data_IF_790820260110
#
_entry.id   IF_790820260110
#
_cell.length_a   1.000
_cell.length_b   1.000
_cell.length_c   1.000
_cell.angle_alpha   90.00
_cell.angle_beta   90.00
_cell.angle_gamma   90.00
#
_symmetry.space_group_name_H-M   'P 1'
#
loop_
_entity.id
_entity.type
_entity.pdbx_description
1 polymer ?
#
# COMPACT_ATOMS: atom_id res chain seq x y z
N UNK A 1 -28.27 3.09 -28.67
CA UNK A 1 -26.63 2.74 -27.97
C UNK A 1 -25.82 3.72 -28.23
N UNK A 2 -25.21 4.27 -27.83
CA UNK A 2 -23.73 5.35 -28.57
C UNK A 2 -22.83 4.91 -28.43
N UNK A 3 -22.36 4.85 -30.07
CA UNK A 3 -20.60 3.73 -30.08
C UNK A 3 -19.45 4.23 -29.16
N UNK A 4 -18.61 3.63 -28.65
CA UNK A 4 -17.98 4.01 -27.94
C UNK A 4 -17.27 5.36 -28.88
N UNK A 5 -16.52 6.57 -28.31
CA UNK A 5 -16.01 7.48 -29.11
C UNK A 5 -14.21 6.46 -29.70
N UNK A 6 -13.83 7.33 -30.53
CA UNK A 6 -12.72 6.71 -31.07
C UNK A 6 -11.51 6.15 -30.37
N UNK A 7 -11.49 7.38 -29.82
CA UNK A 7 -10.35 7.84 -28.75
C UNK A 7 -10.78 6.85 -27.40
N UNK A 8 -11.69 6.41 -27.11
CA UNK A 8 -11.47 5.30 -25.87
C UNK A 8 -11.18 4.52 -26.67
N UNK A 9 -11.64 3.43 -27.60
CA UNK A 9 -10.98 2.33 -28.07
C UNK A 9 -9.64 2.15 -28.30
N UNK A 10 -9.00 3.04 -29.00
CA UNK A 10 -7.41 3.45 -28.70
C UNK A 10 -7.07 3.32 -27.63
N UNK A 11 -8.14 4.48 -26.39
CA UNK A 11 -7.03 3.97 -25.50
C UNK A 11 -7.38 2.74 -24.59
N UNK A 12 -8.05 2.28 -24.98
CA UNK A 12 -8.29 0.63 -24.02
C UNK A 12 -7.43 -0.52 -25.33
N UNK A 13 -7.45 -0.30 -26.64
CA UNK A 13 -5.32 -1.16 -27.68
C UNK A 13 -4.54 -0.89 -26.72
N UNK A 14 -4.30 0.52 -26.55
CA UNK A 14 -2.57 1.07 -25.94
C UNK A 14 -2.77 0.74 -24.40
N UNK A 15 -3.75 0.40 -23.61
CA UNK A 15 -3.29 0.00 -22.50
C UNK A 15 -3.50 -1.46 -22.44
N UNK A 16 -4.22 -2.64 -23.16
CA UNK A 16 -3.12 -3.73 -23.34
C UNK A 16 -2.41 -3.95 -24.20
N UNK A 17 -2.01 -3.31 -25.05
CA UNK A 17 -0.71 -3.31 -25.54
C UNK A 17 0.95 -3.00 -24.21
N UNK A 18 0.31 -1.99 -23.72
CA UNK A 18 1.43 -1.70 -22.50
C UNK A 18 1.27 -2.63 -21.36
N UNK A 19 0.54 -3.54 -21.43
CA UNK A 19 -0.03 -3.78 -20.20
C UNK A 19 1.25 -5.25 -20.73
N UNK A 20 1.30 -5.95 -21.96
CA UNK A 20 2.12 -6.69 -21.66
C UNK A 20 3.42 -6.17 -22.39
N UNK A 21 3.42 -5.06 -23.12
CA UNK A 21 4.67 -4.73 -22.92
C UNK A 21 5.62 -4.79 -21.35
N UNK A 22 4.96 -4.06 -20.39
CA UNK A 22 5.23 -4.45 -19.24
C UNK A 22 5.43 -5.57 -18.76
N UNK A 23 4.81 -6.55 -18.68
CA UNK A 23 4.88 -7.97 -18.32
C UNK A 23 6.13 -8.71 -19.28
N UNK A 24 6.48 -8.55 -20.41
CA UNK A 24 7.42 -9.17 -21.19
C UNK A 24 8.69 -8.62 -20.37
N UNK A 25 9.29 -8.39 -19.28
CA UNK A 25 10.09 -7.94 -18.25
C UNK A 25 10.25 -9.32 -17.87
N UNK A 26 9.18 -10.18 -17.88
CA UNK A 26 9.47 -11.86 -17.55
C UNK A 26 10.49 -12.56 -18.27
N UNK A 27 10.79 -11.84 -19.46
CA UNK A 27 11.80 -12.51 -20.17
C UNK A 27 13.04 -11.99 -20.26
N UNK A 28 13.20 -11.05 -19.45
CA UNK A 28 14.81 -10.20 -19.66
C UNK A 28 14.23 -8.81 -19.82
N UNK A 29 15.30 -7.79 -19.81
CA UNK A 29 14.92 -6.74 -20.05
C UNK A 29 15.21 -6.50 -21.37
N UNK A 30 14.37 -6.01 -21.72
CA UNK A 30 14.04 -5.63 -22.98
C UNK A 30 13.72 -4.42 -23.88
N UNK A 31 13.27 -3.97 -25.53
CA UNK A 31 13.17 -3.09 -25.54
C UNK A 31 11.61 -2.74 -25.25
N UNK A 32 10.58 -3.63 -25.57
CA UNK A 32 9.05 -3.06 -25.16
C UNK A 32 8.79 -2.94 -23.37
N UNK A 33 9.43 -3.37 -22.93
CA UNK A 33 9.46 -3.40 -21.36
C UNK A 33 10.06 -1.70 -21.03
N UNK A 34 11.20 -1.41 -21.32
CA UNK A 34 12.10 -0.09 -21.18
C UNK A 34 10.97 0.74 -22.10
N UNK A 35 10.39 0.43 -23.44
CA UNK A 35 9.22 1.60 -23.69
C UNK A 35 8.17 1.66 -22.72
N UNK A 36 7.78 1.00 -22.09
CA UNK A 36 6.72 1.01 -21.47
C UNK A 36 6.78 1.82 -19.73
N UNK A 37 8.11 1.22 -19.44
CA UNK A 37 8.84 1.68 -18.45
C UNK A 37 9.00 3.26 -18.71
N UNK A 38 9.53 4.22 -19.25
CA UNK A 38 9.70 5.12 -19.53
C UNK A 38 8.46 5.88 -19.73
N UNK A 39 7.09 5.93 -20.77
CA UNK A 39 6.23 6.29 -20.90
C UNK A 39 5.59 5.93 -19.80
N UNK A 40 5.28 5.02 -18.95
CA UNK A 40 4.83 5.17 -17.80
C UNK A 40 5.16 5.62 -16.74
N UNK A 41 6.70 6.00 -16.28
CA UNK A 41 7.71 7.13 -15.49
C UNK A 41 7.37 8.28 -16.21
N UNK A 42 7.37 8.44 -17.02
CA UNK A 42 7.37 10.06 -17.91
C UNK A 42 5.78 10.71 -17.67
N UNK A 43 4.85 10.11 -17.82
CA UNK A 43 3.47 9.86 -17.84
C UNK A 43 2.96 10.55 -16.32
N UNK A 44 3.53 9.36 -15.65
CA UNK A 44 3.35 9.76 -13.83
C UNK A 44 4.13 10.92 -13.40
N UNK A 45 5.39 11.29 -13.55
CA UNK A 45 5.97 12.49 -13.40
C UNK A 45 5.30 13.58 -14.15
N UNK A 46 4.85 13.62 -15.19
CA UNK A 46 3.97 14.80 -15.90
C UNK A 46 2.94 14.76 -14.91
N UNK A 47 1.94 14.26 -14.57
CA UNK A 47 1.12 13.86 -13.72
C UNK A 47 1.04 14.62 -12.35
N UNK A 48 2.21 13.94 -11.68
CA UNK A 48 3.02 14.72 -10.33
C UNK A 48 2.99 16.22 -10.53
N UNK A 49 3.64 16.23 -11.48
CA UNK A 49 4.13 17.87 -11.74
C UNK A 49 2.92 18.84 -11.83
N UNK A 50 1.53 18.48 -12.58
CA UNK A 50 0.44 18.91 -12.80
C UNK A 50 -0.52 19.64 -11.28
N UNK A 51 -0.56 18.05 -10.63
CA UNK A 51 -1.18 17.96 -9.75
C UNK A 51 0.20 18.88 -8.18
N UNK A 52 1.12 18.77 -8.18
CA UNK A 52 2.10 19.76 -7.39
C UNK A 52 2.03 20.93 -7.57
N UNK A 53 1.80 21.30 -9.05
CA UNK A 53 1.42 22.91 -9.22
C UNK A 53 0.05 23.23 -8.73
N UNK A 54 -0.96 22.55 -8.95
CA UNK A 54 -2.29 23.13 -8.53
C UNK A 54 -2.80 22.96 -7.08
N UNK A 55 -1.83 21.79 -6.42
CA UNK A 55 -2.20 21.62 -5.05
C UNK A 55 -1.07 22.03 -4.12
N UNK A 56 0.26 22.42 -4.65
CA UNK A 56 0.90 23.04 -3.73
C UNK A 56 1.50 24.38 -4.17
N UNK A 57 2.02 24.56 -5.27
CA UNK A 57 2.57 25.97 -5.73
C UNK A 57 1.41 27.01 -5.67
N UNK A 58 0.26 26.73 -7.10
CA UNK A 58 -0.74 27.64 -6.86
C UNK A 58 -1.18 28.01 -5.48
N UNK A 59 -1.75 27.38 -5.02
CA UNK A 59 -2.76 28.14 -4.01
C UNK A 59 -1.76 28.62 -2.50
N UNK A 60 -0.53 27.85 -2.53
CA UNK A 60 0.09 27.70 -1.04
C UNK A 60 1.56 29.36 -1.34
N UNK A 61 1.79 29.45 -2.87
CA UNK A 61 2.54 30.29 -3.29
C UNK A 61 2.28 31.03 -4.27
N UNK A 62 1.70 30.93 -4.94
CA UNK A 62 0.68 32.15 -6.00
C UNK A 62 -0.33 32.79 -5.64
N UNK A 63 -1.27 32.56 -4.73
CA UNK A 63 -2.56 33.23 -4.51
C UNK A 63 -1.97 33.68 -3.18
N UNK A 64 -1.29 33.14 -2.10
CA UNK A 64 -1.42 33.61 -1.15
C UNK A 64 0.12 34.76 -1.12
N UNK A 65 0.60 34.62 -2.09
CA UNK A 65 1.75 36.26 -1.80
C UNK A 65 0.80 37.01 -2.05
N UNK A 66 -0.73 37.32 -2.51
CA UNK A 66 -1.76 38.63 -2.59
C UNK A 66 -1.87 38.70 -0.98
N UNK A 67 -2.15 37.92 -0.21
CA UNK A 67 -3.01 37.80 0.56
C UNK A 67 -2.28 38.02 2.33
N UNK A 68 -1.22 37.82 2.34
CA UNK A 68 -0.06 37.38 3.65
C UNK A 68 0.85 38.64 3.60
N UNK A 69 0.86 39.63 4.83
CA UNK A 69 1.68 40.59 5.66
C UNK A 69 2.75 39.16 6.56
N UNK A 70 3.94 40.50 6.23
CA UNK A 70 5.09 39.93 7.43
C UNK A 70 5.87 38.44 7.35
N UNK A 71 6.05 38.01 8.03
CA UNK A 71 7.02 37.08 8.31
C UNK A 71 6.62 35.95 7.75
N UNK A 72 5.47 35.65 7.17
CA UNK A 72 4.67 34.70 6.37
C UNK A 72 5.05 34.81 4.65
N UNK A 73 5.37 36.00 4.49
CA UNK A 73 5.48 36.24 2.93
C UNK A 73 7.18 36.05 2.75
N UNK A 74 8.21 36.42 3.78
CA UNK A 74 9.38 36.02 3.75
C UNK A 74 9.69 34.79 3.51
N UNK A 75 9.06 33.78 4.51
CA UNK A 75 9.50 32.56 4.31
C UNK A 75 8.88 31.54 3.06
N UNK A 76 8.29 32.12 2.30
CA UNK A 76 7.67 32.24 1.01
C UNK A 76 9.04 32.90 -0.22
N UNK A 77 9.43 33.28 -0.15
CA UNK A 77 10.60 34.05 -0.88
C UNK A 77 11.64 33.17 -0.77
N UNK A 78 12.23 33.27 0.50
CA UNK A 78 12.90 31.66 1.09
C UNK A 78 12.20 30.40 0.08
N UNK A 79 11.21 30.04 -0.27
CA UNK A 79 10.84 29.02 -0.67
C UNK A 79 11.31 29.02 -2.06
N UNK A 80 10.81 30.37 -3.03
CA UNK A 80 11.01 30.51 -3.95
C UNK A 80 12.58 30.54 -4.27
N UNK A 81 13.40 31.06 -3.33
CA UNK A 81 15.06 31.07 -3.78
C UNK A 81 15.63 29.22 -3.47
N UNK A 82 14.90 28.92 -3.00
CA UNK A 82 15.35 27.34 -2.68
C UNK A 82 14.44 26.48 -4.08
N UNK A 83 13.56 26.81 -4.61
CA UNK A 83 12.88 26.33 -5.86
C UNK A 83 14.34 26.78 -6.94
N UNK A 84 14.74 28.06 -7.13
CA UNK A 84 15.60 28.32 -8.09
C UNK A 84 17.04 27.58 -8.12
N UNK A 85 17.51 27.62 -6.93
CA UNK A 85 18.41 27.30 -6.37
C UNK A 85 18.34 25.44 -6.69
N UNK A 86 17.48 24.66 -6.99
CA UNK A 86 17.52 23.09 -6.70
C UNK A 86 17.68 23.33 -8.53
N UNK A 87 16.82 24.31 -9.61
CA UNK A 87 16.84 24.56 -10.86
C UNK A 87 18.28 24.43 -11.50
N UNK A 88 19.36 25.30 -10.67
CA UNK A 88 20.61 25.64 -10.97
C UNK A 88 21.33 24.34 -11.24
N UNK A 89 21.04 22.91 -10.88
CA UNK A 89 22.13 21.87 -10.66
C UNK A 89 21.52 21.26 -12.04
N UNK A 90 20.00 21.47 -12.99
CA UNK A 90 19.58 21.03 -13.79
C UNK A 90 20.74 21.45 -15.04
N UNK A 91 21.05 23.17 -14.74
CA UNK A 91 21.53 23.72 -16.01
C UNK A 91 22.94 24.03 -15.93
N UNK A 92 23.45 23.93 -14.75
CA UNK A 92 24.92 23.92 -14.89
C UNK A 92 25.81 23.17 -14.03
N UNK A 93 26.65 22.11 -14.74
CA UNK A 93 27.49 21.69 -13.93
C UNK A 93 28.46 22.70 -13.10
N UNK A 94 28.78 23.68 -12.81
CA UNK A 94 29.74 24.68 -12.20
C UNK A 94 28.95 25.26 -10.95
N UNK A 95 27.63 25.11 -10.81
CA UNK A 95 26.34 25.45 -9.84
C UNK A 95 26.22 24.77 -9.05
N UNK A 96 26.50 23.43 -9.71
CA UNK A 96 25.63 21.96 -8.95
C UNK A 96 25.69 22.05 -7.33
N UNK A 97 26.55 22.70 -6.46
CA UNK A 97 26.87 22.91 -5.35
C UNK A 97 25.73 23.33 -4.51
N UNK A 98 25.30 24.61 -5.36
CA UNK A 98 24.44 25.17 -5.10
C UNK A 98 22.55 24.51 -4.79
N UNK A 99 22.46 23.58 -5.66
CA UNK A 99 21.21 22.78 -5.16
C UNK A 99 21.29 21.59 -4.47
N UNK A 100 22.70 21.42 -3.73
CA UNK A 100 22.86 20.56 -2.38
C UNK A 100 22.12 21.50 -1.31
N UNK A 101 21.71 22.83 -1.19
CA UNK A 101 20.96 23.64 0.26
C UNK A 101 19.72 23.33 0.25
N UNK A 102 18.82 23.60 -0.77
CA UNK A 102 17.19 22.58 -0.80
C UNK A 102 17.05 21.58 -0.52
N UNK A 103 18.29 20.57 -1.35
CA UNK A 103 17.92 18.82 -0.99
C UNK A 103 18.28 18.68 0.59
N UNK A 104 19.06 19.68 1.46
CA UNK A 104 19.29 19.76 2.33
C UNK A 104 18.46 19.44 3.31
N UNK A 105 18.02 21.05 2.85
CA UNK A 105 16.68 21.76 3.83
C UNK A 105 15.41 20.45 3.69
N UNK A 106 15.30 20.18 2.18
CA UNK A 106 13.86 19.07 2.57
C UNK A 106 14.12 17.60 3.12
N UNK A 107 15.89 17.67 3.34
CA UNK A 107 15.72 16.24 4.16
C UNK A 107 15.98 16.70 5.62
N UNK A 108 16.20 18.09 5.55
CA UNK A 108 16.01 18.07 7.41
C UNK A 108 14.57 18.44 8.17
N UNK A 109 13.90 19.11 6.72
CA UNK A 109 12.72 19.55 7.43
C UNK A 109 11.72 17.89 7.24
N UNK A 110 12.00 16.69 6.40
CA UNK A 110 10.89 15.57 6.36
C UNK A 110 11.43 15.11 7.80
N UNK A 111 12.65 15.10 7.63
CA UNK A 111 13.61 14.36 9.16
C UNK A 111 12.56 14.54 10.26
N UNK A 112 12.40 16.34 10.73
CA UNK A 112 11.82 16.87 11.82
C UNK A 112 10.51 16.67 11.45
N UNK A 113 9.84 16.58 10.90
CA UNK A 113 7.93 16.12 10.52
C UNK A 113 8.56 14.73 10.52
N UNK A 114 8.87 13.55 10.05
CA UNK A 114 8.87 12.18 10.33
C UNK A 114 9.24 11.90 12.04
N UNK A 115 9.84 12.52 13.03
CA UNK A 115 10.59 12.09 13.44
C UNK A 115 9.12 12.59 15.06
N UNK A 116 8.75 13.73 14.36
CA UNK A 116 6.75 14.17 15.44
C UNK A 116 6.18 13.04 15.55
N UNK A 117 5.62 12.96 13.89
CA UNK A 117 4.83 12.31 13.10
C UNK A 117 5.15 10.60 14.04
N UNK A 118 5.80 10.12 13.75
CA UNK A 118 6.51 8.83 14.66
C UNK A 118 6.34 8.86 15.70
N UNK A 119 6.65 9.72 16.86
CA UNK A 119 6.72 10.07 18.33
C UNK A 119 5.43 10.16 18.18
N UNK A 120 4.51 11.03 18.13
CA UNK A 120 2.78 10.88 18.55
C UNK A 120 2.40 9.36 17.74
N UNK A 121 2.59 9.14 16.91
CA UNK A 121 1.41 8.08 15.88
C UNK A 121 2.09 6.83 16.55
N UNK A 122 2.93 6.38 16.27
CA UNK A 122 3.87 4.91 16.44
C UNK A 122 4.23 4.45 17.65
N UNK A 123 5.26 5.57 18.26
CA UNK A 123 5.48 5.31 19.89
C UNK A 123 4.26 4.94 20.94
N UNK A 124 3.09 5.83 20.83
CA UNK A 124 2.27 6.03 21.63
C UNK A 124 1.59 4.75 21.41
N UNK A 125 1.21 3.97 20.34
CA UNK A 125 0.45 2.72 19.66
C UNK A 125 1.25 1.27 19.88
N UNK A 126 2.74 1.62 20.04
CA UNK A 126 3.26 0.79 20.16
C UNK A 126 3.77 0.29 22.08
N UNK A 127 4.06 1.45 22.84
CA UNK A 127 3.60 1.27 24.14
C UNK A 127 2.38 0.60 24.59
N UNK A 128 1.22 1.03 23.95
CA UNK A 128 0.22 0.24 24.24
C UNK A 128 -0.25 -0.92 23.70
N UNK A 129 0.36 -0.97 22.55
CA UNK A 129 0.66 -2.64 22.47
C UNK A 129 1.19 -3.48 23.43
N UNK A 130 2.32 -3.11 23.67
CA UNK A 130 3.38 -3.69 24.60
C UNK A 130 2.56 -3.97 26.29
N UNK A 131 2.28 -2.67 26.76
CA UNK A 131 1.60 -2.71 27.68
C UNK A 131 0.30 -3.37 28.15
N UNK A 132 -0.38 -3.81 27.43
CA UNK A 132 -1.44 -4.94 26.67
C UNK A 132 -1.23 -6.14 27.73
N UNK A 133 -1.87 -6.88 28.57
CA UNK A 133 -2.03 -7.85 28.85
C UNK A 133 -1.58 -9.41 27.64
N UNK A 134 -0.90 -10.05 27.92
CA UNK A 134 -0.38 -11.49 27.30
C UNK A 134 -1.79 -12.32 26.98
N UNK A 135 -2.21 -12.86 28.24
CA UNK A 135 -3.52 -13.01 28.37
C UNK A 135 -4.65 -12.31 28.16
N UNK A 136 -5.32 -12.71 27.10
CA UNK A 136 -6.53 -12.09 26.94
C UNK A 136 -7.52 -13.31 26.53
N UNK A 137 -8.58 -12.81 27.89
CA UNK A 137 -9.77 -13.92 27.86
C UNK A 137 -10.06 -13.37 26.71
N UNK A 138 -10.79 -13.82 25.60
CA UNK A 138 -11.72 -13.95 24.93
C UNK A 138 -13.43 -13.53 25.64
N UNK A 139 -13.95 -12.32 24.93
CA UNK A 139 -15.48 -11.89 25.25
C UNK A 139 -16.04 -12.80 24.49
N UNK A 140 -17.23 -13.30 25.58
CA UNK A 140 -18.08 -14.66 25.67
C UNK A 140 -18.75 -13.96 24.42
N UNK A 141 -19.52 -14.10 23.58
CA UNK A 141 -20.43 -13.42 22.22
C UNK A 141 -21.96 -13.59 23.02
N UNK A 142 -22.05 -15.30 23.66
CA UNK A 142 -23.33 -15.55 24.31
C UNK A 142 -23.64 -15.00 25.28
N UNK A 143 -22.63 -14.23 26.51
CA UNK A 143 -23.08 -14.32 28.00
C UNK A 143 -22.48 -12.51 28.17
N UNK A 144 -21.57 -11.90 27.33
CA UNK A 144 -21.22 -10.48 27.46
C UNK A 144 -22.29 -9.38 27.03
N UNK A 145 -22.30 -8.54 28.33
CA UNK A 145 -23.55 -7.71 27.95
C UNK A 145 -23.57 -6.78 26.60
N UNK A 146 -24.30 -5.64 26.47
CA UNK A 146 -24.15 -4.66 25.44
C UNK A 146 -22.99 -3.97 24.91
N UNK A 147 -22.30 -3.86 26.49
CA UNK A 147 -21.50 -2.26 27.00
C UNK A 147 -20.49 -3.48 26.72
N UNK A 148 -19.92 -4.69 27.24
CA UNK A 148 -18.86 -5.14 26.87
C UNK A 148 -18.46 -5.74 25.40
N UNK A 149 -19.87 -6.01 24.54
CA UNK A 149 -19.58 -5.91 23.58
C UNK A 149 -18.98 -4.69 22.23
N UNK A 150 -19.36 -3.77 23.13
CA UNK A 150 -19.08 -2.45 21.91
C UNK A 150 -17.32 -2.29 22.36
N UNK A 151 -16.87 -2.85 23.37
CA UNK A 151 -15.32 -2.73 23.39
C UNK A 151 -14.78 -3.56 22.29
N UNK A 152 -15.15 -4.68 21.47
CA UNK A 152 -14.99 -5.09 20.09
C UNK A 152 -14.97 -4.42 19.03
N UNK A 153 -13.89 -4.32 18.50
CA UNK A 153 -13.37 -3.74 16.82
C UNK A 153 -14.87 -4.06 16.16
N UNK A 154 -14.80 -2.53 15.74
CA UNK A 154 -16.17 -2.53 14.47
C UNK A 154 -17.54 -2.78 15.17
N UNK A 155 -18.07 -2.61 16.43
CA UNK A 155 -18.77 -2.96 17.17
C UNK A 155 -19.43 -1.44 17.76
N UNK A 156 -20.57 -1.02 17.12
CA UNK A 156 -21.15 0.20 17.16
C UNK A 156 -22.31 -0.73 18.47
N UNK A 157 -22.93 0.42 19.16
CA UNK A 157 -23.96 0.32 19.79
C UNK A 157 -25.34 -0.19 20.01
N UNK A 158 -25.71 0.00 18.72
CA UNK A 158 -26.51 -0.82 17.61
C UNK A 158 -26.28 -1.65 17.51
N UNK A 159 -25.27 -2.53 16.50
CA UNK A 159 -25.09 -4.00 16.60
C UNK A 159 -25.03 -4.73 17.36
N UNK A 160 -24.30 -3.94 18.45
CA UNK A 160 -24.54 -5.10 20.04
C UNK A 160 -25.68 -5.17 20.30
N UNK A 161 -26.21 -4.17 20.65
CA UNK A 161 -28.02 -4.44 21.22
C UNK A 161 -28.72 -5.68 20.24
N UNK A 162 -28.30 -5.15 18.54
CA UNK A 162 -28.81 -6.48 17.90
C UNK A 162 -28.06 -7.85 17.99
N UNK A 163 -27.19 -8.14 18.44
CA UNK A 163 -26.51 -9.38 19.13
C UNK A 163 -27.31 -9.70 19.96
N UNK A 164 -27.34 -8.98 21.00
CA UNK A 164 -27.42 -9.47 22.30
C UNK A 164 -29.55 -10.06 22.23
N UNK A 165 -29.89 -9.19 21.28
CA UNK A 165 -31.57 -9.05 21.01
C UNK A 165 -31.46 -10.65 20.28
N UNK A 166 -30.75 -10.88 19.36
CA UNK A 166 -30.57 -12.08 18.58
C UNK A 166 -30.13 -13.44 19.61
N UNK A 167 -29.15 -13.34 19.34
CA UNK A 167 -28.55 -14.51 20.85
C UNK A 167 -29.57 -14.97 21.80
N UNK A 168 -30.51 -13.84 22.34
CA UNK A 168 -31.58 -14.68 23.16
C UNK A 168 -32.70 -15.31 22.33
N UNK A 169 -32.99 -15.61 21.10
CA UNK A 169 -33.17 -16.45 20.45
C UNK A 169 -32.59 -17.85 20.48
N UNK A 170 -31.20 -17.84 19.83
CA UNK A 170 -30.55 -18.75 19.47
C UNK A 170 -29.54 -18.10 19.76
N UNK A 171 -28.33 -18.84 20.53
CA UNK A 171 -26.88 -18.64 20.83
C UNK A 171 -26.46 -18.89 19.53
N UNK A 172 -25.08 -18.36 19.51
CA UNK A 172 -24.24 -18.54 18.49
C UNK A 172 -23.75 -19.39 18.26
N UNK A 173 -23.16 -20.19 17.44
CA UNK A 173 -22.51 -21.03 17.43
C UNK A 173 -20.72 -20.20 17.09
N UNK A 174 -20.26 -19.53 16.42
CA UNK A 174 -19.39 -19.41 15.89
C UNK A 174 -19.55 -17.35 15.36
N UNK A 175 -18.10 -16.79 15.38
CA UNK A 175 -18.19 -15.48 15.41
C UNK A 175 -18.39 -15.30 13.43
N UNK A 176 -18.23 -16.11 12.93
CA UNK A 176 -18.94 -16.02 11.54
C UNK A 176 -20.41 -16.56 11.66
N UNK A 177 -20.92 -17.38 12.27
CA UNK A 177 -22.56 -17.46 12.34
C UNK A 177 -23.25 -16.07 13.15
N UNK A 178 -22.36 -15.36 13.67
CA UNK A 178 -22.89 -14.17 14.18
C UNK A 178 -23.10 -13.22 13.55
N UNK A 179 -21.88 -12.88 12.34
CA UNK A 179 -21.78 -12.03 11.75
C UNK A 179 -22.57 -12.07 10.22
N UNK A 180 -22.92 -13.61 9.79
CA UNK A 180 -23.74 -14.15 9.13
C UNK A 180 -25.17 -13.56 8.80
N UNK A 181 -25.73 -13.31 10.61
CA UNK A 181 -27.10 -13.95 10.74
C UNK A 181 -27.81 -12.04 10.16
N UNK A 182 -29.08 -12.62 9.87
CA UNK A 182 -30.47 -11.42 8.82
C UNK A 182 -30.32 -9.60 9.89
N UNK A 183 -29.72 -9.99 11.41
CA UNK A 183 -30.35 -8.43 12.10
C UNK A 183 -29.20 -8.03 11.25
N UNK A 184 -28.04 -8.04 11.03
CA UNK A 184 -26.87 -6.97 10.23
C UNK A 184 -27.42 -6.48 8.75
N UNK A 185 -27.38 -5.36 8.25
CA UNK A 185 -27.55 -4.81 7.28
C UNK A 185 -26.28 -5.07 6.70
N UNK A 186 -26.49 -5.43 4.93
CA UNK A 186 -25.28 -5.67 3.96
C UNK A 186 -23.92 -4.49 4.57
N UNK A 187 -24.23 -3.29 4.95
CA UNK A 187 -23.46 -2.31 4.91
C UNK A 187 -22.61 -2.58 6.44
N UNK A 188 -23.28 -3.04 7.50
CA UNK A 188 -22.89 -2.84 8.57
C UNK A 188 -22.05 -4.61 8.78
N UNK A 189 -22.39 -5.38 7.69
CA UNK A 189 -21.45 -6.91 7.59
C UNK A 189 -20.30 -6.55 7.23
N UNK A 190 -20.69 -5.64 6.03
CA UNK A 190 -18.96 -5.15 5.09
C UNK A 190 -17.96 -4.82 6.21
N UNK A 191 -18.91 -3.32 6.79
CA UNK A 191 -17.66 -3.05 8.00
C UNK A 191 -16.80 -3.43 9.02
N UNK A 192 -18.07 -4.43 9.60
CA UNK A 192 -17.37 -5.90 10.59
C UNK A 192 -16.42 -6.71 9.93
N UNK A 193 -16.25 -6.94 8.77
CA UNK A 193 -15.72 -7.86 8.06
C UNK A 193 -14.14 -7.05 7.81
N UNK A 194 -14.50 -5.57 7.17
CA UNK A 194 -13.21 -5.25 7.04
C UNK A 194 -11.89 -4.51 8.54
N UNK A 195 -13.26 -4.37 9.40
CA UNK A 195 -12.40 -4.67 10.94
C UNK A 195 -11.94 -5.84 11.49
N UNK A 196 -12.18 -7.51 10.70
CA UNK A 196 -11.88 -8.71 11.23
C UNK A 196 -10.55 -8.58 10.69
N UNK A 197 -10.21 -8.37 9.54
CA UNK A 197 -8.73 -8.51 8.35
C UNK A 197 -9.07 -10.28 8.12
N UNK A 198 -7.51 -10.42 7.58
CA UNK A 198 -7.47 -12.14 7.08
C UNK A 198 -6.58 -12.45 8.53
N UNK A 199 -6.18 -11.49 9.58
CA UNK A 199 -5.27 -12.12 10.77
C UNK A 199 -6.31 -11.16 11.95
N UNK A 200 -6.79 -10.23 12.31
CA UNK A 200 -7.10 -9.80 13.50
C UNK A 200 -8.10 -8.68 13.75
N UNK A 201 -9.03 -9.01 14.25
CA UNK A 201 -10.02 -7.65 14.79
C UNK A 201 -11.05 -8.45 16.27
N UNK A 202 -12.20 -8.58 15.37
CA UNK A 202 -13.50 -9.32 16.31
C UNK A 202 -12.76 -10.63 16.83
N UNK A 203 -12.96 -11.97 16.29
CA UNK A 203 -12.30 -13.26 16.27
C UNK A 203 -11.17 -13.32 17.14
N UNK A 204 -10.67 -12.93 17.35
CA UNK A 204 -8.84 -12.90 17.72
C UNK A 204 -9.39 -12.19 19.31
N UNK A 205 -10.20 -11.23 19.55
CA UNK A 205 -11.34 -11.07 21.01
C UNK A 205 -12.39 -11.31 21.23
N UNK A 206 -13.31 -12.29 20.54
CA UNK A 206 -14.47 -12.35 20.84
C UNK A 206 -14.36 -14.04 21.13
N UNK A 207 -15.45 -14.84 21.65
CA UNK A 207 -15.69 -16.83 21.59
C UNK A 207 -17.13 -16.57 21.52
N UNK A 208 -17.43 -17.78 20.94
CA UNK A 208 -18.62 -18.23 21.27
C UNK A 208 -18.98 -18.80 22.29
N UNK A 209 -17.94 -19.18 23.07
CA UNK A 209 -17.71 -19.99 24.36
C UNK A 209 -17.05 -19.27 25.72
N UNK A 210 -17.46 -19.07 26.84
CA UNK A 210 -16.57 -18.69 27.98
C UNK A 210 -14.91 -18.86 28.22
N UNK A 211 -14.83 -20.13 28.08
CA UNK A 211 -13.48 -20.93 27.98
C UNK A 211 -12.02 -21.02 27.40
N UNK A 212 -12.59 -20.36 26.06
CA UNK A 212 -11.92 -20.53 24.89
C UNK A 212 -10.62 -19.26 24.89
N UNK A 213 -9.23 -19.62 25.39
CA UNK A 213 -8.35 -18.86 25.10
C UNK A 213 -7.41 -18.33 24.28
N UNK A 214 -7.09 -17.57 23.84
CA UNK A 214 -6.65 -17.01 22.67
C UNK A 214 -4.91 -17.39 23.05
N UNK A 215 -4.63 -18.51 22.40
CA UNK A 215 -3.24 -19.06 22.32
C UNK A 215 -2.56 -19.17 21.05
N UNK A 216 -2.87 -18.77 20.12
CA UNK A 216 -2.07 -18.42 19.19
C UNK A 216 -1.86 -16.52 19.06
N UNK A 217 -2.68 -15.47 19.88
CA UNK A 217 -2.73 -14.50 19.66
C UNK A 217 -1.44 -14.58 21.20
N UNK A 218 -1.46 -14.94 22.38
CA UNK A 218 -0.40 -15.25 23.10
C UNK A 218 1.02 -15.66 22.39
N UNK A 219 0.78 -16.67 21.62
CA UNK A 219 2.64 -16.97 21.10
C UNK A 219 2.77 -15.93 20.18
N UNK A 220 1.92 -15.51 19.18
CA UNK A 220 2.11 -14.90 18.18
C UNK A 220 3.00 -13.35 19.23
N UNK A 221 1.92 -12.78 19.67
CA UNK A 221 2.42 -11.54 20.59
C UNK A 221 3.98 -11.51 21.46
N UNK A 222 4.48 -12.79 22.09
CA UNK A 222 5.73 -13.50 22.42
C UNK A 222 6.68 -13.47 21.14
N UNK A 223 6.25 -14.14 20.14
CA UNK A 223 7.34 -14.01 19.08
C UNK A 223 7.32 -12.93 18.37
N UNK A 224 6.73 -11.44 18.44
CA UNK A 224 7.08 -10.20 18.06
C UNK A 224 7.20 -9.79 18.84
N UNK A 225 7.38 -10.12 20.28
CA UNK A 225 8.21 -9.42 21.39
C UNK A 225 9.55 -9.99 21.66
N UNK A 226 9.70 -11.46 21.16
CA UNK A 226 11.44 -11.68 21.53
C UNK A 226 12.03 -11.42 19.92
N UNK A 227 11.21 -11.00 18.72
CA UNK A 227 11.45 -10.51 17.29
C UNK A 227 12.01 -8.86 17.85
N UNK A 228 11.12 -8.18 18.30
CA UNK A 228 11.52 -7.11 18.59
C UNK A 228 12.99 -6.56 19.84
N UNK A 229 12.95 -7.70 20.67
CA UNK A 229 14.37 -8.05 21.65
C UNK A 229 15.06 -8.26 20.49
N UNK A 230 15.52 -9.14 19.55
CA UNK A 230 16.68 -9.69 18.95
C UNK A 230 16.69 -8.25 18.12
N UNK A 231 16.00 -7.80 17.15
CA UNK A 231 15.94 -6.74 16.07
C UNK A 231 16.85 -5.37 17.36
N UNK A 232 16.00 -4.59 18.41
CA UNK A 232 16.85 -4.22 19.39
C UNK A 232 18.19 -4.50 19.58
N UNK A 233 18.17 -5.39 19.81
CA UNK A 233 19.60 -5.99 20.32
C UNK A 233 20.28 -6.03 18.67
N UNK A 234 20.16 -6.21 17.63
CA UNK A 234 21.11 -6.04 16.53
C UNK A 234 20.92 -4.74 16.40
N UNK A 235 20.49 -3.60 16.48
CA UNK A 235 20.46 -1.57 15.93
C UNK A 235 21.31 -1.55 17.00
N UNK A 236 20.63 -1.57 18.29
CA UNK A 236 21.27 -1.00 19.73
C UNK A 236 22.69 -1.08 19.84
N UNK A 237 23.72 -1.98 19.40
CA UNK A 237 24.93 -2.53 19.98
C UNK A 237 25.87 -2.41 18.81
N UNK A 238 26.85 -1.21 18.86
CA UNK A 238 28.45 -1.10 18.52
C UNK A 238 28.93 -2.50 18.94
N UNK A 239 28.18 -3.46 19.09
CA UNK A 239 29.16 -4.81 19.91
C UNK A 239 29.37 -5.47 18.68
N UNK A 240 31.01 -5.60 18.67
CA UNK A 240 31.43 -6.68 17.75
C UNK A 240 30.59 -7.89 17.93
N UNK A 241 29.71 -8.62 16.29
CA UNK A 241 28.75 -9.72 16.72
C UNK A 241 30.04 -10.91 17.14
N UNK A 242 30.32 -11.44 18.17
CA UNK A 242 31.02 -12.68 18.20
C UNK A 242 30.62 -13.51 19.06
N UNK A 243 30.07 -14.69 18.77
CA UNK A 243 29.65 -15.61 20.06
C UNK A 243 28.18 -15.98 19.92
N UNK A 244 27.54 -15.69 21.12
CA UNK A 244 26.50 -16.56 21.23
C UNK A 244 24.77 -14.97 21.10
N UNK A 245 25.80 -14.12 21.34
CA UNK A 245 25.10 -12.75 20.65
C UNK A 245 24.79 -12.22 19.14
N UNK A 246 25.87 -13.06 18.17
CA UNK A 246 26.13 -12.94 17.15
C UNK A 246 25.06 -14.13 16.57
N UNK A 247 24.20 -15.54 17.47
CA UNK A 247 23.47 -16.30 17.29
C UNK A 247 22.04 -15.87 16.87
N UNK A 248 21.89 -15.11 18.38
CA UNK A 248 20.25 -14.27 18.50
C UNK A 248 20.31 -13.10 17.62
N UNK A 249 21.44 -12.19 17.46
CA UNK A 249 21.04 -11.64 16.05
C UNK A 249 21.21 -11.89 14.80
N UNK A 250 21.34 -13.45 14.44
CA UNK A 250 20.91 -13.77 13.00
C UNK A 250 19.81 -14.05 12.87
N UNK A 251 18.95 -14.13 14.34
CA UNK A 251 17.57 -14.48 14.21
C UNK A 251 16.48 -13.05 13.58
N UNK A 252 17.11 -12.36 14.57
CA UNK A 252 16.29 -10.89 13.89
C UNK A 252 17.30 -10.43 12.38
N UNK A 253 17.85 -10.77 11.80
CA UNK A 253 17.89 -10.71 10.39
C UNK A 253 17.10 -10.89 9.67
N UNK A 254 16.75 -12.72 9.83
CA UNK A 254 16.08 -13.25 9.18
C UNK A 254 14.32 -12.70 9.23
N UNK A 255 13.83 -12.58 10.48
CA UNK A 255 13.40 -11.88 10.85
C UNK A 255 12.39 -10.23 10.19
N UNK A 256 14.04 -9.39 9.96
CA UNK A 256 13.82 -8.56 8.91
C UNK A 256 14.04 -8.60 7.72
N UNK A 257 14.52 -9.57 6.90
CA UNK A 257 14.68 -10.19 5.84
C UNK A 257 13.28 -10.49 5.30
N UNK A 258 12.13 -11.34 5.94
CA UNK A 258 11.10 -11.72 5.66
C UNK A 258 10.23 -10.70 5.65
N UNK A 259 9.86 -9.57 6.80
CA UNK A 259 9.33 -8.17 6.92
C UNK A 259 9.77 -7.49 5.36
N UNK A 260 11.19 -7.49 5.07
CA UNK A 260 11.29 -6.60 3.76
C UNK A 260 10.84 -7.83 2.51
N UNK A 261 11.00 -9.05 2.73
CA UNK A 261 10.70 -9.78 1.45
C UNK A 261 8.93 -9.72 1.13
N UNK A 262 8.01 -9.48 2.11
CA UNK A 262 6.93 -9.41 2.33
C UNK A 262 6.51 -7.84 1.88
N UNK A 263 6.95 -6.89 2.15
CA UNK A 263 6.95 -5.80 1.53
C UNK A 263 7.16 -5.45 0.09
N UNK A 264 8.47 -5.79 -0.63
CA UNK A 264 8.44 -6.66 -1.67
C UNK A 264 7.26 -7.17 -2.78
N UNK A 265 6.92 -8.06 -2.02
CA UNK A 265 5.78 -9.02 -2.52
C UNK A 265 4.52 -8.22 -2.54
N UNK A 266 4.36 -6.64 -1.88
CA UNK A 266 3.21 -6.42 -1.82
C UNK A 266 3.23 -5.29 -3.05
N UNK A 267 4.59 -5.03 -3.76
CA UNK A 267 4.95 -4.09 -4.21
C UNK A 267 4.50 -5.04 -6.59
N UNK A 268 4.95 -6.26 -5.83
CA UNK A 268 4.30 -7.06 -7.00
C UNK A 268 3.10 -7.61 -7.22
N UNK A 269 2.15 -7.94 -6.33
CA UNK A 269 1.53 -8.17 -5.88
C UNK A 269 0.31 -6.80 -6.73
N UNK A 270 0.38 -5.51 -6.73
CA UNK A 270 0.05 -4.49 -7.24
C UNK A 270 0.06 -4.64 -8.75
N UNK A 271 1.13 -5.15 -9.37
CA UNK A 271 1.57 -5.07 -10.68
C UNK A 271 0.60 -6.34 -11.24
N UNK A 272 0.73 -7.08 -10.92
CA UNK A 272 0.19 -8.56 -10.94
C UNK A 272 -1.39 -8.55 -10.64
N UNK A 273 -2.15 -7.69 -10.05
CA UNK A 273 -3.37 -7.21 -9.70
C UNK A 273 -3.93 -6.41 -10.95
N UNK A 274 -3.37 -5.04 -11.46
CA UNK A 274 -3.42 -4.67 -12.10
C UNK A 274 -3.46 -5.13 -13.31
N UNK A 275 -2.03 -6.26 -14.22
CA UNK A 275 -2.79 -7.20 -15.30
C UNK A 275 -3.68 -8.30 -15.24
N UNK A 276 -4.11 -8.83 -13.95
CA UNK A 276 -5.43 -9.40 -13.94
C UNK A 276 -6.60 -8.89 -13.98
N UNK A 277 -6.82 -7.52 -13.69
CA UNK A 277 -7.46 -5.96 -14.36
C UNK A 277 -8.15 -5.98 -15.06
N UNK A 278 -6.87 -5.55 -16.34
CA UNK A 278 -6.85 -5.81 -17.29
C UNK A 278 -7.57 -7.27 -18.40
N UNK A 279 -6.94 -8.29 -17.92
CA UNK A 279 -7.09 -9.56 -18.43
C UNK A 279 -8.84 -9.77 -18.10
N UNK A 280 -9.51 -9.01 -16.73
CA UNK A 280 -10.71 -9.49 -16.11
C UNK A 280 -11.65 -8.28 -17.29
N UNK A 281 -11.26 -7.49 -17.87
CA UNK A 281 -11.64 -6.44 -18.67
C UNK A 281 -11.96 -7.19 -20.42
N UNK A 282 -10.29 -8.12 -20.70
CA UNK A 282 -11.03 -8.21 -22.05
C UNK A 282 -11.42 -9.73 -21.91
N UNK A 283 -12.02 -10.08 -21.00
CA UNK A 283 -13.06 -11.08 -20.72
C UNK A 283 -14.34 -10.54 -20.98
N UNK A 284 -14.82 -9.46 -20.50
CA UNK A 284 -15.56 -8.27 -20.90
C UNK A 284 -16.40 -8.95 -19.26
N UNK A 285 -15.79 -8.99 -18.29
CA UNK A 285 -16.10 -9.36 -16.91
C UNK A 285 -16.40 -7.88 -16.02
N UNK A 286 -15.85 -7.07 -16.12
CA UNK A 286 -15.72 -5.81 -15.63
C UNK A 286 -15.97 -4.59 -16.61
N UNK A 287 -16.72 -4.77 -17.99
CA UNK A 287 -16.64 -3.63 -19.13
C UNK A 287 -18.38 -4.26 -19.47
N UNK A 288 -19.20 -3.51 -19.70
CA UNK A 288 -20.96 -3.42 -20.52
C UNK A 288 -20.47 -4.59 -21.62
N UNK A 289 -21.25 -5.54 -21.73
CA UNK A 289 -20.62 -6.44 -22.64
C UNK A 289 -20.89 -5.79 -24.18
N UNK A 290 -21.98 -4.70 -24.20
CA UNK A 290 -21.81 -3.88 -25.75
C UNK A 290 -20.73 -3.20 -26.20
N UNK A 291 -19.98 -2.63 -24.86
CA UNK A 291 -18.76 -1.98 -25.06
C UNK A 291 -17.82 -3.01 -25.04
N UNK A 292 -17.69 -4.02 -24.83
CA UNK A 292 -16.52 -4.79 -24.98
C UNK A 292 -16.33 -5.71 -26.25
N UNK A 293 -17.46 -5.55 -27.50
CA UNK A 293 -17.68 -6.20 -28.73
C UNK A 293 -17.23 -5.27 -29.54
N UNK A 294 -17.16 -3.81 -29.04
CA UNK A 294 -16.56 -2.55 -29.49
C UNK A 294 -15.04 -2.26 -29.40
N UNK A 295 -14.42 -3.05 -28.61
CA UNK A 295 -12.71 -3.08 -28.19
C UNK A 295 -12.20 -4.08 -28.80
N UNK A 296 -12.74 -5.43 -29.20
CA UNK A 296 -12.23 -6.66 -29.83
C UNK A 296 -10.83 -7.27 -29.05
N UNK A 297 -11.23 -7.08 -27.78
CA UNK A 297 -9.83 -7.67 -26.47
C UNK A 297 -9.43 -8.58 -27.01
N UNK A 298 -9.67 -9.92 -27.25
CA UNK A 298 -8.95 -11.12 -27.76
C UNK A 298 -8.18 -10.71 -28.97
N UNK A 299 -8.64 -10.00 -29.80
CA UNK A 299 -7.65 -9.94 -31.51
C UNK A 299 -6.85 -8.52 -31.18
N UNK A 300 -7.14 -8.15 -30.24
CA UNK A 300 -6.17 -6.93 -29.87
C UNK A 300 -4.85 -7.10 -29.26
N UNK A 301 -5.30 -8.66 -27.83
CA UNK A 301 -4.21 -8.78 -27.39
C UNK A 301 -3.32 -9.92 -28.35
N UNK A 302 -3.72 -10.65 -28.64
CA UNK A 302 -3.38 -11.95 -30.33
C UNK A 302 -2.37 -10.69 -30.97
N UNK A 303 -2.55 -9.70 -31.71
CA UNK A 303 -1.60 -8.47 -32.03
C UNK A 303 -0.98 -8.10 -31.32
N UNK A 304 -1.02 -8.04 -30.15
CA UNK A 304 -0.15 -7.35 -28.88
C UNK A 304 1.02 -8.19 -28.86
N UNK A 305 0.31 -9.59 -28.48
CA UNK A 305 1.26 -10.54 -28.35
C UNK A 305 2.39 -11.36 -29.45
N UNK A 306 1.67 -11.05 -30.46
CA UNK A 306 2.15 -10.71 -31.93
C UNK A 306 3.62 -9.89 -32.20
N UNK A 307 3.31 -8.78 -31.80
CA UNK A 307 3.91 -7.96 -32.08
C UNK A 307 5.16 -7.60 -30.83
N UNK A 308 4.98 -7.90 -29.48
CA UNK A 308 5.88 -8.21 -28.78
C UNK A 308 6.98 -9.55 -28.87
N UNK A 309 6.15 -10.52 -29.24
CA UNK A 309 6.98 -12.24 -29.30
C UNK A 309 7.74 -11.71 -30.82
N UNK A 310 7.57 -11.07 -32.43
CA UNK A 310 8.23 -11.17 -33.06
C UNK A 310 9.31 -9.94 -33.09
N UNK A 311 8.80 -8.57 -32.08
CA UNK A 311 10.31 -8.00 -31.82
C UNK A 311 10.91 -8.54 -30.85
N UNK A 312 10.64 -9.06 -29.90
CA UNK A 312 11.81 -9.89 -29.14
C UNK A 312 13.16 -10.58 -29.52
N UNK A 313 12.01 -11.93 -30.49
CA UNK A 313 12.31 -12.32 -31.44
C UNK A 313 14.14 -11.76 -32.46
N UNK A 314 13.77 -10.93 -32.94
CA UNK A 314 14.15 -9.84 -33.91
C UNK A 314 15.52 -9.27 -32.91
N UNK A 315 15.25 -8.47 -31.79
CA UNK A 315 16.21 -8.33 -30.62
C UNK A 315 17.32 -9.32 -30.04
N UNK A 316 16.39 -10.51 -29.99
CA UNK A 316 17.27 -11.45 -29.28
C UNK A 316 18.70 -11.93 -30.45
N UNK A 317 18.16 -12.45 -31.88
CA UNK A 317 18.90 -12.65 -32.44
C UNK A 317 19.98 -11.50 -32.62
N UNK A 318 19.60 -10.05 -32.83
CA UNK A 318 19.98 -8.87 -32.94
C UNK A 318 21.53 -8.78 -32.04
N UNK A 319 20.92 -9.32 -30.74
CA UNK A 319 21.51 -9.04 -29.01
C UNK A 319 23.08 -10.28 -29.73
N UNK A 320 22.38 -11.40 -29.84
CA UNK A 320 23.41 -12.63 -30.09
C UNK A 320 24.60 -12.37 -31.02
N UNK A 321 24.09 -11.69 -32.37
CA UNK A 321 25.13 -11.42 -33.53
C UNK A 321 26.36 -10.15 -33.13
N UNK A 322 26.02 -9.73 -32.00
CA UNK A 322 26.67 -8.30 -31.26
C UNK A 322 27.26 -8.72 -30.78
N UNK A 323 27.53 -10.21 -30.00
CA UNK A 323 28.24 -10.85 -29.33
C UNK A 323 29.64 -11.80 -29.79
N UNK A 324 29.15 -12.34 -30.83
CA UNK A 324 29.97 -13.25 -31.66
C UNK A 324 30.97 -11.80 -32.40
#
# INVERSE_FOLDING_TARGET
MTPLPFVDVVGYWLGIFLTFAILSFLYKDNPFYKLAEHIFIGVSIGYLIVLQYNDNIDPKLVDAMSEKEGLALAARFIAIVLVIMLFTKAISRRFHWVGRYPLAFVVAFYAGLQVNAVAQAELGAQIRFASQSLDSTKTDLNRADAEALTKLPGMSPLIAEKWVAERARAPFASVDDAVARPSLTPAERAGLESERGEIVGLDARAAAAADERNWFGVFSNVLLLLGLLASLVYFYFSVAHKGAVGKVSRVGVWVLMIGFGASFGLTVQGRLSLAIGRAYAMLGRTVNPADAEQIDAPYVSLISLAIIGLGLLGWEIRRRRAQT
#
